data_IF_393443412786
#
_entry.id   IF_393443412786
#
_cell.length_a   1.000
_cell.length_b   1.000
_cell.length_c   1.000
_cell.angle_alpha   90.00
_cell.angle_beta   90.00
_cell.angle_gamma   90.00
#
_symmetry.space_group_name_H-M   'P 1'
#
loop_
_entity.id
_entity.type
_entity.pdbx_description
1 polymer ?
#
# COMPACT_ATOMS: atom_id res chain seq x y z
N UNK A 1 2.42 -15.06 16.37
CA UNK A 1 2.60 -14.76 15.21
C UNK A 1 3.40 -13.68 15.51
N UNK A 2 4.71 -13.29 15.18
CA UNK A 2 5.15 -11.47 14.61
C UNK A 2 5.46 -12.04 13.28
N UNK A 3 5.15 -11.38 12.69
CA UNK A 3 5.37 -11.73 11.08
C UNK A 3 6.51 -10.57 10.78
N UNK A 4 7.70 -11.02 10.15
CA UNK A 4 8.56 -10.28 9.04
C UNK A 4 8.71 -8.60 9.95
N UNK A 5 8.36 -8.42 11.23
CA UNK A 5 9.02 -6.83 12.10
C UNK A 5 7.58 -5.92 10.70
N UNK A 6 6.92 -6.64 10.91
CA UNK A 6 5.78 -4.93 10.20
C UNK A 6 5.16 -4.96 11.40
N UNK A 7 4.73 -3.65 10.99
CA UNK A 7 3.53 -2.56 12.13
C UNK A 7 2.83 -3.58 11.89
N UNK A 8 1.33 -3.25 12.94
CA UNK A 8 -0.01 -3.27 12.71
C UNK A 8 -0.81 -2.85 11.10
N UNK A 9 -0.02 -1.36 11.35
CA UNK A 9 -0.40 -0.88 10.81
C UNK A 9 -0.33 -0.62 9.05
N UNK A 10 1.07 -1.20 8.80
CA UNK A 10 1.57 -1.85 7.92
C UNK A 10 1.11 -3.19 6.99
N UNK A 11 0.19 -3.93 8.43
CA UNK A 11 -0.35 -5.10 7.90
C UNK A 11 -1.57 -5.11 7.57
N UNK A 12 -2.21 -4.20 7.86
CA UNK A 12 -3.70 -3.21 7.55
C UNK A 12 -3.70 -2.62 6.01
N UNK A 13 -2.49 -2.18 6.06
CA UNK A 13 -2.63 -1.88 4.54
C UNK A 13 -1.99 -2.11 3.68
N UNK A 14 -1.50 -3.82 4.15
CA UNK A 14 -1.37 -4.58 3.16
C UNK A 14 -2.57 -5.25 2.47
N UNK A 15 -3.59 -5.72 3.72
CA UNK A 15 -4.70 -6.56 3.80
C UNK A 15 -5.31 -5.72 2.62
N UNK A 16 -5.03 -4.17 2.94
CA UNK A 16 -5.93 -3.54 1.69
C UNK A 16 -6.06 -3.38 0.63
N UNK A 17 -4.34 -3.43 0.28
CA UNK A 17 -4.13 -3.99 -1.35
C UNK A 17 -4.60 -4.84 -2.00
N UNK A 18 -3.89 -6.11 -0.86
CA UNK A 18 -4.33 -7.42 -1.09
C UNK A 18 -5.73 -7.43 -1.29
N UNK A 19 -6.94 -7.07 -1.36
CA UNK A 19 -8.09 -6.87 -1.18
C UNK A 19 -8.88 -6.48 -3.06
N UNK A 20 -7.42 -5.32 -3.46
CA UNK A 20 -7.74 -4.95 -4.27
C UNK A 20 -6.50 -4.67 -5.63
N UNK A 21 -6.94 -5.06 -6.50
CA UNK A 21 -5.77 -5.47 -7.71
C UNK A 21 -4.53 -4.33 -7.78
N UNK A 22 -5.45 -2.99 -7.77
CA UNK A 22 -4.39 -1.96 -7.57
C UNK A 22 -5.58 -0.86 -6.59
N UNK A 23 -4.57 0.10 -6.04
CA UNK A 23 -5.61 0.96 -5.11
C UNK A 23 -5.08 2.11 -5.45
N UNK A 24 -5.79 3.27 -5.46
CA UNK A 24 -4.79 5.00 -5.22
C UNK A 24 -4.47 5.46 -4.10
N UNK A 25 -3.66 5.78 -3.76
CA UNK A 25 -2.64 6.35 -2.69
C UNK A 25 -3.98 6.86 -1.62
N UNK A 26 -5.00 7.83 -2.14
CA UNK A 26 -5.67 8.69 -1.33
C UNK A 26 -6.87 8.00 -1.01
N UNK A 27 -7.15 6.92 -1.69
CA UNK A 27 -8.34 5.87 -1.67
C UNK A 27 -7.80 4.75 -0.46
N UNK A 28 -6.79 4.80 -0.57
CA UNK A 28 -6.10 3.62 0.39
C UNK A 28 -5.89 4.30 2.05
N UNK A 29 -5.52 5.49 1.83
CA UNK A 29 -5.65 6.32 3.31
C UNK A 29 -7.08 6.16 4.05
N UNK A 30 -8.25 6.78 2.97
CA UNK A 30 -9.43 6.50 3.05
C UNK A 30 -9.74 5.24 3.74
N UNK A 31 -9.61 4.49 3.04
CA UNK A 31 -9.85 3.05 3.29
C UNK A 31 -9.49 2.57 4.53
N UNK A 32 -7.94 2.76 5.16
CA UNK A 32 -7.13 2.71 6.48
C UNK A 32 -8.03 3.87 7.70
N UNK A 33 -8.39 4.59 7.37
CA UNK A 33 -9.18 5.77 8.27
C UNK A 33 -7.81 7.05 8.42
N UNK A 34 -6.96 6.87 7.57
CA UNK A 34 -5.47 7.92 7.77
C UNK A 34 -5.14 8.43 7.33
N UNK A 35 -4.05 9.55 7.48
CA UNK A 35 -4.32 11.01 6.61
C UNK A 35 -3.07 10.08 5.09
N UNK A 36 -2.81 11.16 4.39
CA UNK A 36 -2.90 9.92 2.92
C UNK A 36 -0.54 10.23 2.97
N UNK A 37 -0.38 11.19 4.59
CA UNK A 37 1.11 10.69 3.92
C UNK A 37 1.09 10.13 5.35
N UNK A 38 0.91 9.61 5.73
CA UNK A 38 1.07 7.98 7.28
C UNK A 38 0.83 7.33 6.07
N UNK A 39 -0.63 6.95 5.20
CA UNK A 39 -0.36 5.85 4.36
C UNK A 39 0.47 5.34 3.50
N UNK A 40 1.62 6.72 3.20
CA UNK A 40 2.83 7.07 1.96
C UNK A 40 3.92 6.24 3.06
N UNK A 41 4.03 7.20 4.44
CA UNK A 41 5.13 6.51 5.11
C UNK A 41 5.32 5.34 5.71
N UNK A 42 3.95 4.70 5.71
CA UNK A 42 3.73 3.00 5.57
C UNK A 42 3.98 2.32 4.36
N UNK A 43 3.81 2.61 3.16
CA UNK A 43 4.00 2.31 1.95
C UNK A 43 5.86 2.48 1.65
N UNK A 44 6.66 3.15 1.92
CA UNK A 44 8.47 2.91 2.00
C UNK A 44 8.63 2.20 2.59
N UNK A 45 8.78 1.06 3.87
CA UNK A 45 9.26 0.16 4.52
C UNK A 45 8.55 -0.91 3.48
N UNK A 46 7.45 -1.07 2.89
CA UNK A 46 6.99 -2.52 2.21
C UNK A 46 7.91 -2.58 0.66
N UNK A 47 7.94 -1.59 0.25
CA UNK A 47 8.28 -1.48 -1.03
C UNK A 47 9.81 -1.56 -0.91
N UNK A 48 10.56 -0.92 -0.11
CA UNK A 48 11.85 -1.51 0.36
C UNK A 48 12.15 -3.43 0.67
N UNK A 49 11.08 -3.70 1.08
CA UNK A 49 10.32 -4.99 0.96
C UNK A 49 10.51 -5.52 -0.34
N UNK A 50 9.90 -5.25 -1.14
CA UNK A 50 9.82 -5.43 -2.45
C UNK A 50 8.01 -6.04 -2.18
N UNK A 51 7.27 -6.00 -1.34
CA UNK A 51 6.32 -6.55 -0.96
C UNK A 51 5.24 -5.68 -2.02
N UNK A 52 4.71 -4.09 -1.99
CA UNK A 52 4.35 -3.28 -2.65
C UNK A 52 4.84 -2.85 -3.88
N UNK A 53 4.75 -2.31 -4.96
CA UNK A 53 5.04 -1.39 -5.64
C UNK A 53 4.09 -0.03 -6.37
N UNK A 54 4.85 1.06 -6.22
CA UNK A 54 3.63 2.02 -6.66
C UNK A 54 4.27 2.68 -7.98
N UNK A 55 2.74 2.99 -8.75
CA UNK A 55 2.82 3.72 -10.36
C UNK A 55 2.29 4.31 -10.48
N UNK A 56 1.90 5.12 -11.44
CA UNK A 56 0.76 6.46 -11.83
C UNK A 56 -0.18 5.33 -12.55
N UNK A 57 -1.45 6.05 -12.36
CA UNK A 57 -2.67 5.14 -13.01
C UNK A 57 -2.28 5.62 -14.55
N UNK A 58 -3.04 4.55 -15.08
CA UNK A 58 -3.17 4.39 -16.47
C UNK A 58 -4.05 5.75 -17.13
N UNK A 59 -5.27 6.03 -16.33
CA UNK A 59 -5.87 6.48 -16.65
C UNK A 59 -6.07 8.43 -16.60
N UNK A 60 -5.47 8.17 -15.17
CA UNK A 60 -4.43 9.75 -14.85
C UNK A 60 -3.29 9.45 -14.23
N UNK A 61 -2.54 10.16 -14.70
CA UNK A 61 -0.81 10.49 -14.58
C UNK A 61 -0.57 10.63 -13.11
N UNK A 62 -1.40 11.62 -12.43
CA UNK A 62 -1.50 12.88 -11.82
C UNK A 62 -1.62 11.52 -10.02
N UNK A 63 -2.28 10.71 -10.44
CA UNK A 63 -2.97 9.54 -9.12
C UNK A 63 -1.66 8.76 -9.14
N UNK A 64 -1.27 8.11 -8.19
CA UNK A 64 -0.43 7.58 -7.83
C UNK A 64 -1.43 6.32 -7.34
N UNK A 65 -0.79 4.94 -7.95
CA UNK A 65 -1.79 3.90 -7.33
C UNK A 65 -0.82 2.79 -6.65
N UNK A 66 -0.72 1.86 -5.83
CA UNK A 66 -0.24 1.12 -5.19
C UNK A 66 -1.14 -0.63 -5.33
N UNK A 67 0.18 -1.32 -5.10
CA UNK A 67 -0.44 -2.68 -6.25
C UNK A 67 0.27 -3.64 -5.02
N UNK A 68 -0.02 -4.76 -4.88
CA UNK A 68 0.99 -6.21 -4.48
C UNK A 68 2.14 -6.27 -4.93
N UNK A 69 2.79 -7.31 -4.93
CA UNK A 69 4.22 -7.73 -5.93
C UNK A 69 3.85 -9.48 -5.65
N UNK A 70 4.17 -10.07 -6.11
CA UNK A 70 4.09 -11.43 -6.49
C UNK A 70 5.12 -12.16 -4.67
N UNK A 71 6.08 -10.92 -4.17
CA UNK A 71 5.93 -11.58 -2.71
C UNK A 71 5.07 -10.85 -1.78
N UNK A 72 4.26 -10.37 -1.82
CA UNK A 72 2.98 -9.67 -1.13
C UNK A 72 2.08 -10.27 -1.55
N UNK A 73 1.78 -11.04 -2.63
CA UNK A 73 0.26 -11.87 -2.63
C UNK A 73 0.87 -13.72 -1.27
#
# INVERSE_FOLDING_TARGET
MRPIGLTSQQIIVLGVIAGQKTIGLSALADSVGIDQATATANLGPLMLRSLVHTTVDEEDRRVRVAALTAKGE
#
